data_IF_113237756661
#
_entry.id   IF_113237756661
#
_cell.length_a   1.000
_cell.length_b   1.000
_cell.length_c   1.000
_cell.angle_alpha   90.00
_cell.angle_beta   90.00
_cell.angle_gamma   90.00
#
_symmetry.space_group_name_H-M   'P 1'
#
loop_
_entity.id
_entity.type
_entity.pdbx_description
1 polymer ?
#
# COMPACT_ATOMS: atom_id res chain seq x y z
N UNK A 1 -10.60 27.84 8.26
CA UNK A 1 -9.87 26.97 9.81
C UNK A 1 -9.71 26.46 9.66
N UNK A 2 -7.77 26.08 9.69
CA UNK A 2 -7.52 24.76 9.66
C UNK A 2 -7.36 24.17 10.98
N UNK A 3 -8.10 23.04 11.96
CA UNK A 3 -7.85 22.49 12.96
C UNK A 3 -6.81 21.65 13.18
N UNK A 4 -6.08 21.42 14.13
CA UNK A 4 -5.01 20.74 14.06
C UNK A 4 -5.75 19.76 15.31
N UNK A 5 -5.87 18.06 14.74
CA UNK A 5 -6.31 17.33 15.73
C UNK A 5 -4.64 16.21 16.24
N UNK A 6 -4.84 16.14 17.43
CA UNK A 6 -3.99 14.51 18.07
C UNK A 6 -4.39 13.54 17.05
N UNK A 7 -3.25 12.99 16.81
CA UNK A 7 -2.94 11.53 15.75
C UNK A 7 -3.90 10.48 16.75
N UNK A 8 -3.92 10.28 17.58
CA UNK A 8 -4.67 9.38 18.86
C UNK A 8 -6.05 9.83 19.63
N UNK A 9 -6.52 10.89 18.82
CA UNK A 9 -7.75 11.43 18.69
C UNK A 9 -8.56 12.20 17.85
N UNK A 10 -8.26 11.26 16.43
CA UNK A 10 -8.84 11.89 15.44
C UNK A 10 -10.33 11.96 14.80
N UNK A 11 -10.80 11.59 16.19
CA UNK A 11 -12.33 11.20 15.45
C UNK A 11 -12.84 12.40 15.04
N UNK A 12 -13.68 12.34 13.81
CA UNK A 12 -14.72 13.32 13.08
C UNK A 12 -16.16 12.63 13.27
N UNK A 13 -16.89 13.74 13.93
CA UNK A 13 -17.92 13.45 13.43
C UNK A 13 -18.89 13.92 12.09
N UNK A 14 -19.37 13.03 11.26
CA UNK A 14 -19.68 14.26 9.49
C UNK A 14 -20.54 14.79 10.41
N UNK A 15 -21.92 14.62 10.60
CA UNK A 15 -22.91 15.23 10.90
C UNK A 15 -22.76 16.57 11.41
N UNK A 16 -21.96 16.43 11.93
CA UNK A 16 -21.26 18.26 12.68
C UNK A 16 -20.48 19.01 11.80
N UNK A 17 -20.19 18.24 10.68
CA UNK A 17 -19.52 19.08 9.98
C UNK A 17 -19.69 20.60 9.21
N UNK A 18 -18.89 21.81 9.05
CA UNK A 18 -19.92 23.15 9.16
C UNK A 18 -20.46 22.71 7.79
N UNK A 19 -21.20 24.09 7.39
CA UNK A 19 -22.10 23.91 5.95
C UNK A 19 -20.94 24.44 4.24
N UNK A 20 -19.61 24.89 4.74
CA UNK A 20 -18.17 25.34 4.47
C UNK A 20 -17.31 24.11 4.33
N UNK A 21 -17.33 23.12 5.15
CA UNK A 21 -16.78 21.97 4.83
C UNK A 21 -15.69 22.22 6.62
N UNK A 22 -14.67 21.17 6.45
CA UNK A 22 -14.02 21.44 7.78
C UNK A 22 -12.32 21.29 6.99
N UNK A 23 -11.01 21.70 7.71
CA UNK A 23 -10.19 21.61 7.06
C UNK A 23 -9.27 21.31 8.37
N UNK A 24 -8.53 20.20 7.94
CA UNK A 24 -7.99 19.30 9.54
C UNK A 24 -6.67 18.59 9.14
N UNK A 25 -5.97 19.18 10.12
CA UNK A 25 -4.22 18.46 10.19
C UNK A 25 -3.61 17.78 11.26
N UNK A 26 -3.14 16.53 10.99
CA UNK A 26 -2.21 15.50 11.93
C UNK A 26 -0.98 15.51 11.84
N UNK A 27 -0.45 15.51 12.93
CA UNK A 27 1.15 14.85 12.84
C UNK A 27 1.25 14.11 14.05
N UNK A 28 1.89 12.79 14.00
CA UNK A 28 2.12 11.61 14.37
C UNK A 28 3.54 12.16 15.22
N UNK A 29 3.04 11.97 16.53
CA UNK A 29 3.90 11.62 18.13
C UNK A 29 4.82 10.40 18.17
N UNK A 30 5.21 10.62 18.90
CA UNK A 30 6.50 9.98 18.56
C UNK A 30 6.03 8.13 19.40
N UNK A 31 5.05 8.19 20.23
CA UNK A 31 4.29 6.76 20.30
C UNK A 31 3.39 6.51 19.36
N UNK A 32 2.40 7.69 18.70
CA UNK A 32 1.89 7.10 17.65
C UNK A 32 2.91 6.63 15.99
N UNK A 33 3.97 6.98 16.15
CA UNK A 33 4.75 6.19 15.22
C UNK A 33 5.38 5.36 15.96
N UNK A 34 5.77 4.90 16.55
CA UNK A 34 5.88 3.39 17.26
C UNK A 34 4.45 2.77 16.83
N UNK A 35 3.32 3.19 17.32
CA UNK A 35 2.17 2.37 17.00
C UNK A 35 1.94 1.79 15.85
N UNK A 36 1.96 3.31 14.35
CA UNK A 36 2.01 3.15 13.31
C UNK A 36 3.06 1.83 12.83
N UNK A 37 4.13 1.97 13.09
CA UNK A 37 5.48 0.96 12.82
C UNK A 37 5.19 -0.22 13.49
N UNK A 38 4.92 -0.86 13.89
CA UNK A 38 4.35 -2.04 14.54
C UNK A 38 3.44 -2.53 13.70
N UNK A 39 2.16 -1.53 13.62
CA UNK A 39 0.97 -2.05 12.64
C UNK A 39 1.18 -2.42 11.21
N UNK A 40 2.11 -1.49 10.70
CA UNK A 40 2.36 -1.73 9.41
C UNK A 40 4.23 -2.59 9.62
N UNK A 41 4.59 -3.33 10.40
CA UNK A 41 5.63 -4.50 10.38
C UNK A 41 6.66 -3.13 9.53
N UNK A 42 7.16 -2.20 9.96
CA UNK A 42 8.09 -1.21 9.62
C UNK A 42 9.35 -1.01 11.06
N UNK A 43 10.89 -1.10 10.23
CA UNK A 43 11.64 -0.81 11.44
C UNK A 43 11.60 0.53 11.89
N UNK A 44 11.26 1.50 11.61
CA UNK A 44 10.60 2.91 11.93
C UNK A 44 10.03 3.84 11.34
N UNK A 45 9.14 4.48 11.90
CA UNK A 45 8.90 5.85 11.15
C UNK A 45 9.21 7.18 12.09
N UNK A 46 10.18 8.07 11.21
CA UNK A 46 10.62 9.27 11.51
C UNK A 46 9.36 10.28 11.73
N UNK A 47 8.64 10.19 10.66
CA UNK A 47 7.68 11.70 10.63
C UNK A 47 6.38 10.97 9.47
N UNK A 48 5.29 11.84 9.93
CA UNK A 48 4.00 11.14 9.66
C UNK A 48 2.97 12.06 9.57
N UNK A 49 2.37 12.62 8.96
CA UNK A 49 1.56 13.98 8.95
C UNK A 49 0.38 14.12 7.43
N UNK A 50 -0.64 13.92 8.06
CA UNK A 50 -1.67 14.47 7.05
C UNK A 50 -2.35 15.57 7.29
N UNK A 51 -2.83 15.97 5.93
CA UNK A 51 -4.11 17.52 5.75
C UNK A 51 -5.19 16.95 5.29
N UNK A 52 -6.26 17.18 5.42
CA UNK A 52 -7.78 16.39 4.81
C UNK A 52 -8.56 17.97 4.83
N UNK A 53 -9.65 17.79 3.91
CA UNK A 53 -10.34 18.92 3.50
C UNK A 53 -11.35 17.94 3.36
N UNK A 54 -12.59 18.67 4.46
CA UNK A 54 -13.47 17.47 4.31
C UNK A 54 -14.84 18.04 3.73
N UNK A 55 -15.39 17.63 2.95
CA UNK A 55 -17.05 18.49 2.44
C UNK A 55 -18.08 17.82 2.31
N UNK A 56 -19.24 17.81 3.10
CA UNK A 56 -20.13 17.27 3.05
C UNK A 56 -20.84 17.50 1.38
N UNK A 57 -21.31 16.04 0.96
CA UNK A 57 -21.99 16.48 -0.29
C UNK A 57 -23.56 15.49 -0.50
N UNK A 58 -24.69 16.46 -0.24
CA UNK A 58 -25.67 16.00 -0.57
C UNK A 58 -26.44 15.15 -1.15
N UNK A 59 -26.32 13.51 -0.70
CA UNK A 59 -26.87 12.30 -1.12
C UNK A 59 -25.68 11.46 -1.70
N UNK A 60 -24.48 12.12 -1.43
CA UNK A 60 -23.10 11.07 -2.01
C UNK A 60 -22.55 10.95 -0.42
N UNK A 61 -22.37 11.39 0.97
CA UNK A 61 -21.80 11.63 1.95
C UNK A 61 -20.77 12.86 1.85
N UNK A 62 -20.00 12.25 2.55
CA UNK A 62 -18.46 13.42 2.59
C UNK A 62 -17.41 13.74 1.51
N UNK A 63 -17.14 14.20 0.69
CA UNK A 63 -15.26 14.29 0.05
C UNK A 63 -14.57 14.80 1.05
N UNK A 64 -13.63 13.96 1.01
CA UNK A 64 -11.95 14.17 1.35
C UNK A 64 -10.88 14.28 0.74
N UNK A 65 -10.94 15.34 0.38
CA UNK A 65 -9.69 15.72 -0.46
C UNK A 65 -8.20 15.67 0.50
N UNK A 66 -7.11 14.90 0.36
CA UNK A 66 -5.86 15.07 1.46
C UNK A 66 -4.81 14.90 0.44
N UNK A 67 -3.66 15.14 1.59
CA UNK A 67 -2.35 14.88 1.24
C UNK A 67 -1.54 14.05 2.77
N UNK A 68 -0.96 13.22 2.41
CA UNK A 68 -0.23 12.50 3.27
C UNK A 68 1.04 12.82 2.96
N UNK A 69 1.86 12.89 4.08
CA UNK A 69 3.65 13.01 4.04
C UNK A 69 4.25 11.78 5.15
N UNK A 70 4.74 11.04 4.95
CA UNK A 70 5.91 10.22 6.02
C UNK A 70 7.25 10.28 5.13
N UNK A 71 8.10 9.39 6.13
CA UNK A 71 9.28 9.09 6.15
C UNK A 71 10.24 8.00 6.98
N UNK A 72 10.14 7.05 6.33
CA UNK A 72 9.72 5.73 6.94
C UNK A 72 11.34 5.11 6.74
N UNK A 73 11.95 4.34 8.03
CA UNK A 73 12.79 3.54 7.40
C UNK A 73 12.01 1.91 7.74
N UNK A 74 12.77 1.54 6.08
CA UNK A 74 12.22 0.01 5.18
C UNK A 74 13.21 -0.63 5.39
N UNK A 75 13.52 -1.92 5.01
CA UNK A 75 14.12 -3.30 4.69
C UNK A 75 14.20 -3.20 2.88
N UNK A 76 15.61 -2.78 2.09
CA UNK A 76 15.34 -3.41 1.19
C UNK A 76 15.36 -5.24 0.90
N UNK A 77 14.42 -5.37 -0.19
CA UNK A 77 14.08 -6.89 -0.54
C UNK A 77 14.98 -7.60 -1.24
N UNK A 78 16.15 -6.93 -1.46
CA UNK A 78 17.33 -7.44 -2.18
C UNK A 78 18.56 -7.69 -1.01
N UNK A 79 18.89 -6.72 -0.59
CA UNK A 79 19.93 -7.33 0.69
C UNK A 79 19.95 -6.80 2.05
N UNK A 80 18.39 -6.71 2.36
CA UNK A 80 18.48 -6.86 3.80
C UNK A 80 18.27 -5.45 4.68
N UNK A 81 19.35 -4.34 3.66
CA UNK A 81 19.73 -3.61 4.27
C UNK A 81 18.53 -2.39 4.93
N UNK A 82 18.91 -1.68 5.51
CA UNK A 82 17.83 -0.40 6.17
C UNK A 82 18.21 0.52 5.16
N UNK A 83 16.81 1.06 4.76
CA UNK A 83 16.98 2.39 4.09
C UNK A 83 15.75 3.02 4.41
N UNK A 84 15.85 4.55 4.09
CA UNK A 84 14.92 5.48 4.14
C UNK A 84 13.72 5.39 2.56
N UNK A 85 12.69 5.35 2.59
CA UNK A 85 11.24 5.57 2.10
C UNK A 85 10.88 7.03 2.39
N UNK A 86 10.53 7.87 1.30
CA UNK A 86 9.61 8.63 1.35
C UNK A 86 8.33 8.86 0.63
N UNK A 87 7.66 8.94 1.57
CA UNK A 87 5.87 9.11 0.81
C UNK A 87 4.91 10.26 0.84
N UNK A 88 5.23 11.05 -0.22
CA UNK A 88 4.26 12.24 -0.15
C UNK A 88 3.34 11.78 -1.42
N UNK A 89 2.05 11.75 -0.74
CA UNK A 89 0.66 11.42 -1.68
C UNK A 89 -0.69 12.26 -1.79
N UNK A 90 -0.59 12.68 -2.50
CA UNK A 90 -2.25 13.35 -2.43
C UNK A 90 -3.40 12.00 -2.73
N UNK A 91 -4.28 11.95 -2.28
CA UNK A 91 -5.70 11.21 -2.11
C UNK A 91 -6.97 11.93 -2.46
N UNK A 92 -7.65 11.16 -2.64
CA UNK A 92 -9.58 11.55 -2.81
C UNK A 92 -9.85 10.36 -2.54
N UNK A 93 -11.36 10.57 -1.64
CA UNK A 93 -11.89 9.75 -1.06
C UNK A 93 -13.43 10.16 -0.55
N UNK A 94 -14.22 9.45 -0.34
CA UNK A 94 -15.78 9.56 0.18
C UNK A 94 -15.80 8.71 1.97
N UNK A 95 -16.70 9.59 2.34
CA UNK A 95 -16.63 8.61 3.55
C UNK A 95 -18.41 8.64 3.45
N UNK A 96 -19.25 7.49 3.29
CA UNK A 96 -20.12 6.78 3.11
C UNK A 96 -20.97 6.41 4.34
N UNK A 97 -22.21 6.19 4.19
CA UNK A 97 -22.73 5.39 5.63
C UNK A 97 -22.99 3.48 5.29
N UNK A 98 -23.09 3.59 4.43
CA UNK A 98 -23.44 2.47 4.02
C UNK A 98 -22.63 2.20 2.67
N UNK A 99 -22.34 0.50 2.13
CA UNK A 99 -21.99 0.31 1.04
C UNK A 99 -22.15 0.54 -0.11
N UNK A 100 -21.92 1.20 -1.19
CA UNK A 100 -22.68 1.72 -2.61
C UNK A 100 -23.06 0.30 -3.15
N UNK A 101 -24.04 0.49 -3.82
CA UNK A 101 -24.73 -1.00 -4.43
C UNK A 101 -23.61 -1.25 -5.57
N UNK A 102 -23.19 -2.40 -6.24
CA UNK A 102 -22.11 -2.13 -7.05
C UNK A 102 -22.80 -1.53 -8.71
N UNK A 103 -22.49 -0.55 -8.95
CA UNK A 103 -22.72 0.06 -10.35
C UNK A 103 -22.91 -1.33 -11.16
N UNK A 104 -23.98 -1.28 -12.00
CA UNK A 104 -23.29 -2.06 -13.04
C UNK A 104 -22.51 -1.66 -14.56
N UNK A 105 -22.06 -0.66 -14.42
CA UNK A 105 -21.50 -0.12 -15.41
C UNK A 105 -20.06 0.30 -14.81
N UNK A 106 -19.39 -0.90 -15.58
CA UNK A 106 -17.72 -0.79 -15.37
C UNK A 106 -16.70 0.20 -15.78
N UNK A 107 -17.54 1.20 -16.38
CA UNK A 107 -16.65 2.32 -17.06
C UNK A 107 -16.38 3.47 -15.80
N UNK A 108 -17.09 3.85 -14.95
CA UNK A 108 -16.69 5.03 -13.56
C UNK A 108 -15.76 4.77 -12.63
N UNK A 109 -14.47 5.77 -12.78
CA UNK A 109 -13.14 5.48 -11.86
C UNK A 109 -14.10 4.91 -10.60
N UNK A 110 -14.10 4.09 -9.80
CA UNK A 110 -14.97 3.74 -8.31
C UNK A 110 -13.46 4.56 -7.52
N UNK A 111 -13.99 5.65 -6.54
CA UNK A 111 -13.26 6.31 -6.05
C UNK A 111 -13.58 5.59 -4.57
N UNK A 112 -12.46 5.64 -3.91
CA UNK A 112 -11.79 4.89 -2.77
C UNK A 112 -12.73 5.53 -2.05
N UNK A 113 -13.41 4.70 -1.10
CA UNK A 113 -14.36 4.75 0.47
C UNK A 113 -13.94 4.31 1.84
N UNK A 114 -14.11 4.86 2.33
CA UNK A 114 -14.37 4.20 4.00
C UNK A 114 -15.99 4.40 4.36
N UNK A 115 -16.71 3.12 4.91
CA UNK A 115 -17.97 2.96 5.66
C UNK A 115 -17.86 3.57 6.61
N UNK A 116 -18.66 4.23 7.33
CA UNK A 116 -18.74 4.79 8.57
C UNK A 116 -20.64 4.90 9.24
N UNK A 117 -20.56 3.67 9.41
CA UNK A 117 -22.16 3.53 9.75
C UNK A 117 -23.11 4.35 10.41
N UNK A 118 -21.55 4.53 11.54
CA UNK A 118 -22.54 5.86 12.73
C UNK A 118 -22.04 7.50 12.51
N UNK A 119 -21.62 7.37 11.12
CA UNK A 119 -21.26 8.66 10.68
C UNK A 119 -20.04 9.33 11.84
N UNK A 120 -19.00 8.64 12.29
CA UNK A 120 -17.89 8.96 12.52
C UNK A 120 -17.02 8.05 11.16
N UNK A 121 -15.98 9.27 11.54
CA UNK A 121 -14.43 8.64 10.84
C UNK A 121 -13.33 8.75 11.85
N UNK A 122 -12.36 7.98 11.50
CA UNK A 122 -11.15 8.06 12.01
C UNK A 122 -9.96 8.87 10.93
N UNK A 123 -9.89 9.76 11.11
CA UNK A 123 -8.87 10.41 9.95
C UNK A 123 -7.76 9.97 10.39
N UNK A 124 -7.47 9.20 11.46
CA UNK A 124 -6.08 8.78 11.12
C UNK A 124 -5.16 7.26 10.96
N UNK A 125 -6.83 6.78 11.45
CA UNK A 125 -6.78 5.51 10.63
C UNK A 125 -6.80 5.29 8.93
N UNK A 126 -7.37 6.43 8.37
CA UNK A 126 -7.60 6.79 7.06
C UNK A 126 -6.00 7.13 6.84
N UNK A 127 -5.28 7.74 7.00
CA UNK A 127 -4.21 8.51 7.09
C UNK A 127 -3.18 7.01 6.88
N UNK A 128 -3.24 6.09 8.07
CA UNK A 128 -2.40 4.67 7.67
C UNK A 128 -2.63 3.91 6.68
N UNK A 129 -4.00 3.96 6.18
CA UNK A 129 -4.75 2.61 5.15
C UNK A 129 -4.05 3.69 3.91
N UNK A 130 -4.14 4.69 3.56
CA UNK A 130 -3.31 5.15 2.54
C UNK A 130 -1.86 5.53 2.20
N UNK A 131 -1.71 5.43 3.85
CA UNK A 131 0.03 5.19 3.64
C UNK A 131 0.17 3.66 3.37
N UNK A 132 0.13 2.78 4.01
CA UNK A 132 -0.07 1.59 3.94
C UNK A 132 -0.15 1.49 2.07
N UNK A 133 -1.40 1.34 1.37
CA UNK A 133 -1.16 1.19 -0.24
C UNK A 133 -0.29 2.38 -0.93
N UNK A 134 0.59 3.50 -0.10
CA UNK A 134 1.12 4.29 -1.19
C UNK A 134 2.84 3.80 -0.75
N UNK A 135 3.01 2.61 0.07
CA UNK A 135 4.63 2.55 0.53
C UNK A 135 5.17 1.68 -1.52
N UNK A 136 5.99 1.16 -1.53
CA UNK A 136 6.44 0.29 -2.59
C UNK A 136 6.56 -1.18 -2.20
N UNK A 137 6.09 -1.22 -2.82
CA UNK A 137 5.36 -3.13 -2.68
C UNK A 137 6.58 -3.91 -2.50
N UNK A 138 7.89 -3.84 -3.61
CA UNK A 138 9.07 -4.19 -3.55
C UNK A 138 10.32 -3.34 -3.19
N UNK A 139 10.86 -2.63 -2.22
CA UNK A 139 11.49 -1.35 -1.60
C UNK A 139 12.86 -1.47 -1.85
N UNK A 140 13.85 -1.38 -3.10
CA UNK A 140 14.83 -1.68 -3.36
C UNK A 140 15.94 -0.19 -2.90
N UNK A 141 16.66 -0.55 -2.38
CA UNK A 141 17.72 0.23 -1.51
C UNK A 141 18.99 0.40 -2.84
N UNK A 142 19.75 1.64 -2.73
CA UNK A 142 21.25 1.63 -3.13
C UNK A 142 22.05 0.59 -3.94
N UNK A 143 22.29 -0.11 -3.13
CA UNK A 143 22.87 -1.42 -3.14
C UNK A 143 22.37 -2.53 -3.66
N UNK A 144 21.01 -2.69 -4.22
CA UNK A 144 20.58 -3.53 -4.23
C UNK A 144 20.97 -4.41 -5.79
N UNK A 145 21.23 -3.26 -6.89
CA UNK A 145 22.01 -4.21 -8.08
C UNK A 145 23.28 -4.82 -8.07
N UNK A 146 24.03 -4.09 -7.02
CA UNK A 146 25.25 -4.51 -6.31
C UNK A 146 25.18 -6.04 -6.03
N UNK A 147 23.69 -6.14 -5.36
CA UNK A 147 23.97 -7.60 -4.29
C UNK A 147 23.51 -8.60 -5.38
N UNK A 148 22.54 -8.37 -6.21
CA UNK A 148 21.82 -9.09 -7.71
C UNK A 148 22.75 -9.40 -8.63
N UNK A 149 24.17 -8.23 -8.65
CA UNK A 149 25.13 -8.79 -10.00
C UNK A 149 25.45 -10.07 -8.98
N UNK A 150 25.91 -9.73 -7.83
CA UNK A 150 27.10 -10.96 -7.09
C UNK A 150 26.13 -12.17 -7.31
N UNK A 151 24.99 -12.08 -7.00
CA UNK A 151 24.01 -13.60 -6.95
C UNK A 151 23.71 -14.22 -8.41
N UNK A 152 23.96 -13.42 -9.13
CA UNK A 152 23.47 -13.95 -10.75
C UNK A 152 24.73 -14.17 -11.16
N UNK A 153 26.28 -13.74 -10.83
CA UNK A 153 27.53 -14.14 -11.37
C UNK A 153 27.90 -15.84 -10.68
N UNK A 154 27.22 -16.04 -9.20
CA UNK A 154 27.28 -17.62 -9.03
C UNK A 154 26.29 -17.93 -9.27
N UNK A 155 25.13 -18.26 -9.78
CA UNK A 155 23.81 -18.73 -10.66
C UNK A 155 24.26 -19.72 -11.74
N UNK A 156 25.17 -18.72 -12.60
CA UNK A 156 25.45 -19.22 -14.21
C UNK A 156 26.76 -20.09 -13.90
N UNK A 157 27.67 -19.59 -12.72
CA UNK A 157 28.72 -20.82 -12.65
C UNK A 157 28.26 -22.15 -12.21
N UNK A 158 27.45 -22.54 -11.18
CA UNK A 158 27.05 -23.73 -10.91
C UNK A 158 26.05 -24.14 -11.69
N UNK A 159 26.14 -24.37 -13.37
CA UNK A 159 25.34 -24.83 -14.17
C UNK A 159 24.42 -26.10 -13.84
N UNK A 160 24.28 -26.51 -13.33
CA UNK A 160 22.85 -27.24 -12.84
C UNK A 160 21.79 -26.52 -12.93
N UNK A 161 20.59 -26.97 -14.35
CA UNK A 161 18.97 -26.70 -13.36
C UNK A 161 18.69 -27.04 -12.52
N UNK A 162 18.99 -26.41 -11.70
CA UNK A 162 18.06 -27.07 -10.34
C UNK A 162 17.02 -26.20 -10.48
N UNK A 163 15.44 -27.15 -10.75
CA UNK A 163 14.39 -26.49 -11.21
C UNK A 163 13.91 -27.19 -9.50
N UNK A 164 13.69 -25.80 -8.71
CA UNK A 164 12.93 -26.00 -7.06
C UNK A 164 11.67 -26.46 -7.13
N UNK A 165 10.94 -26.25 -8.14
CA UNK A 165 9.34 -26.50 -8.24
C UNK A 165 8.95 -27.86 -9.11
N UNK A 166 9.91 -28.66 -10.01
CA UNK A 166 9.82 -29.64 -10.14
C UNK A 166 9.07 -30.88 -9.96
N UNK A 167 9.01 -31.27 -8.59
CA UNK A 167 8.37 -31.99 -7.30
C UNK A 167 6.77 -31.28 -7.48
N UNK A 168 6.37 -30.15 -7.73
CA UNK A 168 5.29 -29.40 -7.30
C UNK A 168 3.52 -30.18 -7.63
N UNK A 169 3.77 -30.56 -8.81
CA UNK A 169 2.92 -31.16 -9.82
C UNK A 169 2.21 -32.50 -8.88
N UNK A 170 3.08 -33.15 -8.39
CA UNK A 170 3.28 -34.72 -8.09
C UNK A 170 3.02 -34.28 -6.65
N UNK A 171 2.96 -33.32 -5.71
CA UNK A 171 2.55 -32.86 -4.16
C UNK A 171 0.89 -32.40 -4.51
N UNK A 172 0.52 -31.54 -5.65
CA UNK A 172 -0.62 -31.02 -6.16
C UNK A 172 -1.93 -31.97 -6.69
N UNK A 173 -1.26 -33.10 -6.93
CA UNK A 173 -1.69 -34.03 -7.57
C UNK A 173 -2.32 -33.87 -8.49
N UNK A 174 -1.87 -32.69 -9.68
CA UNK A 174 -2.14 -32.60 -10.89
C UNK A 174 -1.36 -34.04 -11.64
N UNK A 175 -2.25 -34.31 -13.21
CA UNK A 175 -1.39 -35.71 -13.83
C UNK A 175 -0.40 -34.84 -14.66
N UNK A 176 0.06 -35.45 -14.90
CA UNK A 176 1.99 -34.62 -15.39
C UNK A 176 1.30 -34.82 -16.71
N UNK A 177 1.69 -33.70 -17.30
CA UNK A 177 1.95 -33.22 -18.56
C UNK A 177 3.63 -33.55 -18.66
N UNK A 178 3.38 -34.64 -19.71
CA UNK A 178 5.13 -35.18 -20.40
C UNK A 178 5.47 -33.62 -21.29
N UNK A 179 6.67 -32.98 -20.84
CA UNK A 179 7.37 -32.09 -21.85
C UNK A 179 7.17 -32.41 -23.58
N UNK A 180 6.33 -31.56 -24.25
CA UNK A 180 6.68 -32.33 -25.88
C UNK A 180 7.66 -31.45 -26.10
N UNK A 181 8.96 -32.23 -26.32
CA UNK A 181 10.13 -31.65 -27.08
C UNK A 181 10.25 -32.32 -28.10
N UNK A 182 9.97 -32.59 -29.09
CA UNK A 182 10.24 -33.09 -30.37
C UNK A 182 11.16 -31.77 -31.14
N UNK A 183 12.33 -32.26 -30.74
CA UNK A 183 13.67 -31.49 -31.25
C UNK A 183 13.37 -32.46 -33.07
N UNK A 184 13.67 -31.32 -33.78
CA UNK A 184 13.11 -31.26 -35.85
C UNK A 184 14.80 -31.53 -35.54
N UNK A 185 15.37 -32.71 -36.49
CA UNK A 185 16.43 -32.78 -36.63
C UNK A 185 17.18 -32.40 -37.67
N UNK A 186 18.62 -32.06 -37.20
CA UNK A 186 19.83 -31.92 -38.62
C UNK A 186 19.33 -32.72 -39.15
N UNK A 187 19.63 -32.65 -40.59
CA UNK A 187 19.43 -32.87 -42.02
C UNK A 187 20.83 -31.95 -42.82
N UNK A 188 21.75 -32.46 -42.53
CA UNK A 188 22.97 -32.68 -43.64
C UNK A 188 22.83 -33.37 -45.11
N UNK A 189 22.84 -32.43 -46.01
CA UNK A 189 23.07 -32.39 -47.36
C UNK A 189 23.49 -31.64 -48.50
#
# INVERSE_FOLDING_TARGET
MTRALRWGDARVDVATLPAGGAAVRLSAGAEDRRAIAGRLQLPSVEACAATFALRAEPGRGVLVEGRLRARLVRRCVVSGDAMEEIVDRAFESAIVREEPAAAEDDAAEEMDYEVAPDGRVDLAELAIQILAVSMAAYPRGPGADAVLAEFGAQGDAAGGQEKPFAGLGARLGMPGSEPDGAEGGDADG
#
